data_IF_064240755878
#
_entry.id   IF_064240755878
#
_cell.length_a   1.000
_cell.length_b   1.000
_cell.length_c   1.000
_cell.angle_alpha   90.00
_cell.angle_beta   90.00
_cell.angle_gamma   90.00
#
_symmetry.space_group_name_H-M   'P 1'
#
loop_
_entity.id
_entity.type
_entity.pdbx_description
1 polymer ?
#
# COMPACT_ATOMS: atom_id res chain seq x y z
N UNK A 1 -74.81 58.52 -0.31
CA UNK A 1 -74.70 57.82 0.73
C UNK A 1 -73.56 58.38 1.15
N UNK A 2 -73.54 58.85 2.38
CA UNK A 2 -72.36 58.31 3.28
C UNK A 2 -70.97 57.57 3.04
N UNK A 3 -70.00 58.70 3.93
CA UNK A 3 -69.89 60.03 4.68
C UNK A 3 -68.45 60.28 5.09
N UNK A 4 -68.92 61.06 6.24
CA UNK A 4 -67.33 61.85 7.07
C UNK A 4 -66.16 60.92 7.51
N UNK A 5 -65.15 61.27 7.55
CA UNK A 5 -64.60 61.73 8.30
C UNK A 5 -62.54 61.80 8.67
N UNK A 6 -62.45 62.87 9.49
CA UNK A 6 -61.09 63.34 10.20
C UNK A 6 -59.87 62.73 9.98
N UNK A 7 -58.77 63.44 9.65
CA UNK A 7 -58.13 64.92 10.68
C UNK A 7 -56.89 63.59 11.42
N UNK A 8 -55.80 64.62 10.71
CA UNK A 8 -54.70 64.90 12.08
C UNK A 8 -53.61 63.98 12.46
N UNK A 9 -52.35 64.53 12.15
CA UNK A 9 -51.16 65.29 12.92
C UNK A 9 -50.26 64.24 13.24
N UNK A 10 -48.64 64.91 13.02
CA UNK A 10 -47.77 64.89 14.31
C UNK A 10 -46.78 63.77 12.89
N UNK A 11 -45.89 64.44 12.51
CA UNK A 11 -44.63 64.91 13.19
C UNK A 11 -43.81 64.80 14.36
N UNK A 12 -42.65 64.50 15.20
CA UNK A 12 -41.28 65.11 14.39
C UNK A 12 -40.46 63.78 15.17
N UNK A 13 -38.69 63.94 14.39
CA UNK A 13 -37.74 63.71 14.87
C UNK A 13 -37.12 62.54 16.03
N UNK A 14 -35.69 62.54 15.70
CA UNK A 14 -35.15 61.19 15.68
C UNK A 14 -34.22 61.10 17.26
N UNK A 15 -34.50 59.87 17.74
CA UNK A 15 -33.12 59.48 18.75
C UNK A 15 -32.17 58.45 18.01
N UNK A 16 -31.30 59.35 17.93
CA UNK A 16 -29.86 58.89 18.84
C UNK A 16 -29.27 57.36 18.93
N UNK A 17 -27.82 57.46 18.03
CA UNK A 17 -27.16 56.51 18.30
C UNK A 17 -26.83 56.34 19.83
N UNK A 18 -26.55 55.31 20.60
CA UNK A 18 -25.09 55.35 21.36
C UNK A 18 -24.08 54.26 20.86
N UNK A 19 -22.37 54.50 20.80
CA UNK A 19 -21.08 54.26 20.79
C UNK A 19 -21.37 52.63 21.68
N UNK A 20 -21.02 52.06 21.22
CA UNK A 20 -20.16 51.20 22.33
C UNK A 20 -19.03 50.24 20.90
N UNK A 21 -17.66 50.75 21.51
CA UNK A 21 -16.16 50.47 21.57
C UNK A 21 -16.05 49.12 21.16
N UNK A 22 -14.72 48.83 20.62
CA UNK A 22 -14.19 48.05 19.95
C UNK A 22 -13.41 47.02 20.78
N UNK A 23 -14.20 45.67 21.50
CA UNK A 23 -13.76 45.02 22.20
C UNK A 23 -12.25 44.08 21.49
N UNK A 24 -11.42 44.77 21.63
CA UNK A 24 -9.82 43.83 21.11
C UNK A 24 -9.96 42.81 22.03
N UNK A 25 -9.96 41.83 21.54
CA UNK A 25 -9.86 40.30 22.45
C UNK A 25 -7.98 40.09 22.23
N UNK A 26 -7.85 40.45 23.18
CA UNK A 26 -5.85 40.06 24.12
C UNK A 26 -6.05 38.46 23.67
N UNK A 27 -5.22 38.37 23.06
CA UNK A 27 -4.89 36.62 22.56
C UNK A 27 -4.00 36.47 23.92
N UNK A 28 -3.80 35.64 24.49
CA UNK A 28 -2.28 35.22 25.05
C UNK A 28 -1.55 34.82 24.41
N UNK A 29 -0.27 35.26 25.00
CA UNK A 29 1.24 34.92 23.83
C UNK A 29 1.45 33.49 24.27
N UNK A 30 1.50 33.49 22.93
CA UNK A 30 2.22 31.54 22.67
C UNK A 30 3.51 31.85 23.27
N UNK A 31 3.72 30.64 24.35
CA UNK A 31 5.01 29.98 24.67
C UNK A 31 6.24 30.01 23.44
N UNK A 32 7.32 30.45 23.62
CA UNK A 32 8.35 30.99 22.63
C UNK A 32 9.12 29.88 22.33
N UNK A 33 9.52 28.47 21.54
CA UNK A 33 10.48 27.50 21.25
C UNK A 33 11.56 28.28 21.83
N UNK A 34 12.51 27.30 22.87
CA UNK A 34 13.33 27.28 23.71
C UNK A 34 15.00 27.86 22.47
N UNK A 35 15.24 28.56 22.79
CA UNK A 35 16.90 29.18 21.83
C UNK A 35 17.50 28.05 21.40
N UNK A 36 18.03 27.60 20.34
CA UNK A 36 19.17 27.28 19.41
C UNK A 36 20.26 27.21 20.27
N UNK A 37 20.85 26.74 21.19
CA UNK A 37 22.15 26.63 21.49
C UNK A 37 23.00 26.28 20.11
N UNK A 38 23.99 27.24 19.78
CA UNK A 38 24.42 26.46 18.87
C UNK A 38 26.10 26.11 19.24
N UNK A 39 26.20 24.42 19.23
CA UNK A 39 27.19 23.96 19.78
C UNK A 39 28.20 23.96 18.27
N UNK A 40 29.00 24.84 18.60
CA UNK A 40 30.46 24.84 17.48
C UNK A 40 30.86 23.45 17.97
N UNK A 41 31.22 23.28 16.28
CA UNK A 41 31.75 21.51 15.84
C UNK A 41 32.94 21.94 16.09
N UNK A 42 33.63 20.82 16.94
CA UNK A 42 35.05 20.75 17.20
C UNK A 42 35.15 19.44 16.45
N UNK A 43 36.16 19.34 15.01
CA UNK A 43 36.72 18.85 14.04
C UNK A 43 37.64 17.58 15.07
N UNK A 44 37.36 16.57 14.64
CA UNK A 44 38.27 15.34 15.21
C UNK A 44 38.74 15.10 14.10
N UNK A 45 39.74 15.08 13.47
CA UNK A 45 40.70 14.38 12.67
C UNK A 45 40.75 13.14 13.15
N UNK A 46 39.83 12.28 12.29
CA UNK A 46 40.27 10.75 11.94
C UNK A 46 41.55 10.28 11.48
N UNK A 47 42.62 10.03 11.97
CA UNK A 47 43.71 9.31 11.40
C UNK A 47 43.24 7.96 10.16
N UNK A 48 42.91 7.79 8.83
CA UNK A 48 43.18 6.60 8.42
C UNK A 48 44.36 6.24 8.44
N UNK A 49 44.65 4.87 9.04
CA UNK A 49 45.66 4.02 9.16
C UNK A 49 45.48 2.98 7.85
N UNK A 50 46.40 3.39 7.07
CA UNK A 50 46.23 2.05 5.62
C UNK A 50 47.05 0.59 6.65
N UNK A 51 46.29 0.07 6.16
CA UNK A 51 46.96 -1.46 6.35
C UNK A 51 47.52 -2.08 5.43
N UNK A 52 48.71 -2.17 5.04
CA UNK A 52 49.19 -2.67 3.83
C UNK A 52 49.20 -4.19 3.71
N UNK A 53 49.00 -4.74 2.62
CA UNK A 53 48.64 -6.29 2.41
C UNK A 53 50.35 -6.80 2.24
N UNK A 54 51.00 -7.56 3.08
CA UNK A 54 51.98 -8.29 2.01
C UNK A 54 51.64 -9.01 1.01
N UNK A 55 52.68 -8.59 -0.20
CA UNK A 55 52.63 -9.32 -1.74
C UNK A 55 53.58 -10.71 -0.98
N UNK A 56 52.91 -11.82 -1.07
CA UNK A 56 53.32 -12.73 -0.82
C UNK A 56 54.07 -13.63 -2.12
N UNK A 57 55.38 -13.98 -2.63
CA UNK A 57 55.80 -14.35 -3.59
C UNK A 57 55.51 -15.41 -4.22
N UNK A 58 55.23 -15.46 -5.61
CA UNK A 58 55.01 -16.52 -6.85
C UNK A 58 56.12 -17.47 -6.22
N UNK A 59 55.94 -19.23 -6.27
CA UNK A 59 56.37 -19.96 -6.22
C UNK A 59 56.45 -20.98 -7.49
N UNK A 60 56.93 -20.84 -8.60
CA UNK A 60 56.94 -21.73 -9.33
C UNK A 60 56.45 -23.51 -9.51
N UNK A 61 55.10 -23.78 -10.34
CA UNK A 61 55.09 -25.26 -10.60
C UNK A 61 55.82 -25.75 -11.36
N UNK A 62 56.69 -26.84 -11.17
CA UNK A 62 56.78 -27.52 -12.47
C UNK A 62 55.80 -28.55 -12.38
N UNK A 63 55.38 -28.94 -13.71
CA UNK A 63 54.79 -29.98 -13.93
C UNK A 63 55.14 -31.56 -13.74
N UNK A 64 54.15 -32.59 -12.89
CA UNK A 64 54.84 -33.79 -13.08
C UNK A 64 53.66 -34.85 -12.39
N UNK A 65 52.75 -35.26 -13.26
CA UNK A 65 52.27 -36.84 -12.56
C UNK A 65 51.33 -37.45 -11.56
N UNK A 66 50.36 -37.74 -12.14
CA UNK A 66 49.45 -38.72 -11.39
C UNK A 66 48.26 -38.34 -10.81
N UNK A 67 47.24 -38.36 -11.11
CA UNK A 67 46.07 -38.40 -9.83
C UNK A 67 45.59 -39.92 -9.95
N UNK A 68 46.18 -39.88 -8.68
CA UNK A 68 45.49 -41.37 -8.39
C UNK A 68 44.00 -41.50 -8.16
N UNK A 69 43.03 -42.41 -8.67
CA UNK A 69 41.90 -42.69 -8.99
C UNK A 69 41.13 -42.91 -7.50
N UNK A 70 40.49 -41.72 -6.84
CA UNK A 70 39.43 -41.26 -6.11
C UNK A 70 38.55 -42.70 -5.84
N UNK A 71 38.77 -44.25 -5.23
CA UNK A 71 37.71 -44.88 -5.06
C UNK A 71 36.47 -44.15 -4.87
N UNK A 72 35.26 -44.51 -4.86
CA UNK A 72 33.86 -43.42 -4.55
C UNK A 72 33.85 -44.03 -3.06
N UNK A 73 34.06 -43.51 -2.42
CA UNK A 73 33.80 -44.07 -0.71
C UNK A 73 32.48 -44.25 -0.58
N UNK A 74 32.05 -45.51 -0.19
CA UNK A 74 30.53 -46.20 -0.29
C UNK A 74 30.42 -45.99 1.39
N UNK A 75 29.44 -44.69 1.30
CA UNK A 75 28.43 -43.93 2.22
C UNK A 75 27.68 -45.05 2.88
N UNK A 76 28.08 -44.85 4.31
CA UNK A 76 27.43 -46.32 5.02
C UNK A 76 26.13 -45.82 5.25
N UNK A 77 25.39 -46.93 5.56
CA UNK A 77 23.75 -46.80 5.03
C UNK A 77 23.19 -45.27 5.90
N UNK A 78 23.71 -44.97 7.25
CA UNK A 78 23.19 -43.95 7.46
C UNK A 78 23.29 -42.33 6.83
N UNK A 79 24.65 -42.30 6.61
CA UNK A 79 25.54 -41.34 5.42
C UNK A 79 23.72 -41.15 4.00
N UNK A 80 23.72 -42.01 3.23
CA UNK A 80 22.62 -42.64 2.71
C UNK A 80 21.28 -42.50 2.62
N UNK A 81 20.77 -42.81 4.07
CA UNK A 81 19.55 -42.16 4.37
C UNK A 81 19.20 -40.72 4.52
N UNK A 82 20.50 -40.27 5.36
CA UNK A 82 20.37 -38.51 5.54
C UNK A 82 20.55 -37.99 3.94
N UNK A 83 21.51 -38.32 3.00
CA UNK A 83 21.15 -37.75 2.00
C UNK A 83 19.99 -38.01 0.75
N UNK A 84 19.13 -38.89 1.43
CA UNK A 84 17.98 -39.72 1.18
C UNK A 84 16.76 -38.57 1.39
N UNK A 85 16.62 -38.53 2.62
CA UNK A 85 15.90 -37.78 3.29
C UNK A 85 16.75 -36.05 3.02
N UNK A 86 17.46 -35.40 2.96
CA UNK A 86 17.56 -34.23 2.61
C UNK A 86 17.27 -34.17 1.37
N UNK A 87 17.75 -34.87 0.15
CA UNK A 87 16.79 -35.09 -1.50
C UNK A 87 15.61 -35.14 -1.27
N UNK A 88 14.89 -35.89 -0.51
CA UNK A 88 12.98 -35.79 0.01
C UNK A 88 12.97 -34.27 0.54
N UNK A 89 13.64 -33.92 0.94
CA UNK A 89 13.53 -32.55 1.91
C UNK A 89 13.53 -31.51 0.75
N UNK A 90 14.54 -31.28 0.02
CA UNK A 90 14.91 -30.44 -0.81
C UNK A 90 13.79 -30.44 -2.40
N UNK A 91 13.52 -32.15 -2.34
CA UNK A 91 12.24 -32.67 -3.25
C UNK A 91 11.01 -31.74 -3.00
N UNK A 92 10.72 -31.45 -1.75
CA UNK A 92 9.65 -30.62 -0.93
C UNK A 92 9.88 -29.23 -0.95
N UNK A 93 10.76 -28.90 -1.47
CA UNK A 93 11.18 -27.30 -1.90
C UNK A 93 10.11 -26.82 -2.80
N UNK A 94 9.59 -25.95 -2.26
CA UNK A 94 8.33 -25.29 -2.90
C UNK A 94 8.85 -24.61 -4.84
N UNK A 95 10.41 -24.69 -5.12
CA UNK A 95 10.84 -24.33 -6.33
C UNK A 95 11.24 -25.34 -6.55
N UNK A 96 11.86 -25.88 -6.18
CA UNK A 96 12.27 -27.95 -7.58
C UNK A 96 10.88 -28.21 -7.47
N UNK A 97 9.98 -28.62 -6.65
CA UNK A 97 8.53 -28.95 -6.89
C UNK A 97 7.88 -28.11 -8.02
N UNK A 98 8.09 -27.03 -8.27
CA UNK A 98 7.31 -26.36 -9.40
C UNK A 98 7.87 -26.04 -10.55
N UNK A 99 9.60 -26.21 -10.45
CA UNK A 99 10.15 -26.42 -11.64
C UNK A 99 10.13 -28.24 -12.35
N UNK A 100 9.78 -29.24 -11.41
CA UNK A 100 9.68 -30.17 -11.62
C UNK A 100 8.38 -30.66 -12.24
N UNK A 101 7.26 -29.87 -11.77
CA UNK A 101 5.87 -30.26 -11.74
C UNK A 101 6.22 -29.20 -13.40
N UNK A 102 6.63 -28.67 -13.42
CA UNK A 102 6.92 -27.59 -14.90
C UNK A 102 7.23 -28.15 -15.95
N UNK A 103 8.29 -29.15 -15.56
CA UNK A 103 9.27 -30.14 -16.72
C UNK A 103 8.21 -31.23 -17.20
N UNK A 104 7.51 -31.36 -16.20
CA UNK A 104 6.38 -32.95 -16.19
C UNK A 104 5.68 -32.52 -17.31
N UNK A 105 4.62 -31.51 -16.78
CA UNK A 105 3.67 -30.57 -17.74
C UNK A 105 4.20 -30.27 -19.09
N UNK A 106 5.54 -29.64 -18.97
CA UNK A 106 5.26 -29.55 -20.32
C UNK A 106 6.97 -30.07 -21.51
N UNK A 107 6.41 -31.40 -20.50
CA UNK A 107 6.92 -33.00 -21.20
C UNK A 107 7.03 -33.15 -22.66
N UNK A 108 8.73 -32.72 -23.22
CA UNK A 108 8.72 -32.91 -25.05
C UNK A 108 8.06 -32.43 -25.54
N UNK A 109 7.11 -31.97 -26.44
CA UNK A 109 6.55 -30.88 -26.87
C UNK A 109 5.88 -29.98 -26.30
N UNK A 110 5.57 -28.88 -27.11
CA UNK A 110 5.09 -27.64 -27.73
C UNK A 110 3.56 -27.47 -27.08
N UNK A 111 3.42 -27.93 -25.49
CA UNK A 111 2.53 -27.27 -24.79
C UNK A 111 2.46 -25.70 -24.34
N UNK A 112 1.86 -24.75 -24.50
CA UNK A 112 1.81 -23.45 -24.48
C UNK A 112 0.80 -23.35 -23.08
N UNK A 113 1.22 -23.36 -21.93
CA UNK A 113 0.44 -23.55 -20.75
C UNK A 113 -0.06 -22.16 -20.75
N UNK A 114 0.04 -21.31 -21.59
CA UNK A 114 -1.17 -20.07 -21.32
C UNK A 114 -2.23 -19.98 -22.30
N UNK A 115 -2.06 -21.15 -22.97
CA UNK A 115 -3.45 -21.69 -23.69
C UNK A 115 -4.34 -22.70 -22.69
N UNK A 116 -5.33 -22.46 -22.01
CA UNK A 116 -6.27 -22.57 -21.01
C UNK A 116 -6.90 -24.47 -21.97
N UNK A 117 -6.90 -24.24 -23.11
CA UNK A 117 -7.23 -26.61 -23.37
C UNK A 117 -6.04 -26.85 -23.18
N UNK A 118 -4.58 -26.50 -23.73
CA UNK A 118 -3.40 -27.19 -23.58
C UNK A 118 -3.37 -26.78 -21.64
N UNK A 119 -3.21 -26.25 -21.45
CA UNK A 119 -2.82 -26.22 -20.14
C UNK A 119 -3.64 -27.67 -19.44
N UNK A 120 -5.37 -27.72 -19.33
CA UNK A 120 -5.96 -28.49 -19.26
C UNK A 120 -6.16 -29.61 -19.69
N UNK A 121 -4.90 -30.33 -20.93
CA UNK A 121 -4.94 -31.23 -21.42
C UNK A 121 -3.24 -31.95 -20.72
N UNK A 122 -2.73 -30.94 -20.04
CA UNK A 122 -1.22 -31.40 -19.56
C UNK A 122 -1.62 -31.76 -18.24
N UNK A 123 -2.35 -30.76 -17.43
CA UNK A 123 -2.88 -31.10 -15.89
C UNK A 123 -3.91 -32.60 -16.14
N UNK A 124 -4.46 -32.81 -17.06
CA UNK A 124 -5.18 -34.40 -17.53
C UNK A 124 -4.31 -35.25 -17.19
N UNK A 125 -2.98 -35.32 -18.24
CA UNK A 125 -2.02 -36.08 -18.43
C UNK A 125 -1.34 -36.64 -16.78
N UNK A 126 -1.42 -35.53 -16.07
CA UNK A 126 -0.82 -35.86 -14.65
C UNK A 126 -2.15 -36.38 -13.71
N UNK A 127 -3.29 -36.23 -13.95
CA UNK A 127 -3.78 -36.65 -12.76
C UNK A 127 -5.49 -36.37 -13.84
N UNK A 128 -6.01 -37.44 -14.01
CA UNK A 128 -7.25 -37.90 -15.03
C UNK A 128 -8.27 -37.25 -14.24
N UNK A 129 -8.59 -36.62 -13.21
CA UNK A 129 -9.53 -36.10 -12.19
C UNK A 129 -9.87 -34.62 -13.32
N UNK A 130 -11.32 -34.67 -14.31
CA UNK A 130 -11.82 -33.45 -14.62
C UNK A 130 -11.63 -31.96 -13.66
N UNK A 131 -12.59 -32.62 -12.60
CA UNK A 131 -12.44 -31.62 -11.14
C UNK A 131 -11.09 -31.20 -10.33
N UNK A 132 -10.40 -31.64 -10.46
CA UNK A 132 -8.50 -31.73 -10.34
C UNK A 132 -8.35 -30.31 -11.14
N UNK A 133 -8.24 -30.94 -12.38
CA UNK A 133 -8.11 -30.17 -13.67
C UNK A 133 -9.14 -28.49 -13.71
N UNK A 134 -9.90 -28.86 -13.33
CA UNK A 134 -11.12 -27.22 -13.25
C UNK A 134 -10.62 -26.52 -11.81
N UNK A 135 -10.14 -27.41 -10.60
CA UNK A 135 -9.82 -26.80 -9.76
C UNK A 135 -8.32 -26.12 -9.51
N UNK A 136 -7.28 -26.59 -10.63
CA UNK A 136 -5.63 -26.53 -10.83
C UNK A 136 -6.27 -24.98 -11.71
N UNK A 137 -6.94 -25.00 -12.49
CA UNK A 137 -7.13 -23.97 -13.78
C UNK A 137 -8.05 -22.53 -12.75
N UNK A 138 -8.55 -22.79 -11.95
CA UNK A 138 -9.13 -21.82 -11.60
C UNK A 138 -8.22 -21.37 -10.73
N UNK A 139 -7.29 -22.40 -9.55
CA UNK A 139 -6.18 -21.28 -9.28
C UNK A 139 -4.92 -20.79 -10.19
N UNK A 140 -4.65 -21.45 -10.98
CA UNK A 140 -3.69 -20.74 -12.22
C UNK A 140 -4.24 -18.99 -12.56
N UNK A 141 -6.26 -19.03 -13.03
CA UNK A 141 -6.72 -17.90 -13.29
C UNK A 141 -6.55 -16.70 -11.53
N UNK A 142 -6.74 -17.29 -10.80
CA UNK A 142 -6.38 -17.08 -9.01
C UNK A 142 -5.07 -15.97 -9.05
N UNK A 143 -3.84 -16.75 -9.38
CA UNK A 143 -2.71 -16.75 -9.50
C UNK A 143 -2.46 -15.42 -10.72
N UNK A 144 -2.99 -15.79 -12.12
CA UNK A 144 -2.64 -14.47 -13.43
C UNK A 144 -3.13 -13.72 -12.87
N UNK A 145 -4.56 -13.28 -11.91
CA UNK A 145 -4.80 -12.36 -11.53
C UNK A 145 -4.02 -11.43 -10.18
N UNK A 146 -3.32 -11.99 -9.29
CA UNK A 146 -2.08 -11.56 -8.76
C UNK A 146 -0.73 -11.27 -9.35
N UNK A 147 -0.34 -11.87 -10.18
CA UNK A 147 0.82 -12.03 -11.29
C UNK A 147 1.03 -11.09 -12.16
N UNK A 148 -0.33 -10.51 -12.90
CA UNK A 148 -0.29 -9.19 -13.42
C UNK A 148 -0.06 -7.57 -12.21
N UNK A 149 0.73 -6.97 -12.66
CA UNK A 149 0.29 -5.95 -11.27
C UNK A 149 -1.28 -5.37 -11.15
N UNK A 150 -1.85 -5.34 -10.13
CA UNK A 150 -3.12 -5.17 -9.95
C UNK A 150 -3.56 -3.39 -10.22
N UNK A 151 -2.51 -2.85 -10.47
CA UNK A 151 -2.69 -1.26 -10.38
C UNK A 151 -3.26 -0.98 -11.67
N UNK A 152 -2.52 -1.61 -12.55
CA UNK A 152 -2.55 -1.41 -13.86
C UNK A 152 -4.08 -2.12 -15.08
N UNK A 153 -4.97 -3.11 -14.25
CA UNK A 153 -6.04 -3.47 -14.98
C UNK A 153 -7.17 -3.00 -14.20
N UNK A 154 -6.88 -2.66 -13.21
CA UNK A 154 -8.24 -1.72 -12.02
C UNK A 154 -8.76 -0.29 -12.28
N UNK A 155 -7.10 -0.09 -12.77
CA UNK A 155 -7.15 1.60 -12.90
C UNK A 155 -7.81 1.55 -14.39
N UNK A 156 -7.77 0.76 -15.18
CA UNK A 156 -7.91 0.47 -16.69
C UNK A 156 -9.44 0.35 -16.93
N UNK A 157 -9.68 -0.82 -16.35
CA UNK A 157 -11.28 -0.93 -15.94
C UNK A 157 -12.48 0.06 -16.00
N UNK A 158 -12.32 0.68 -16.69
CA UNK A 158 -13.39 1.78 -17.02
C UNK A 158 -14.73 2.58 -15.97
N UNK A 159 -14.66 2.45 -14.97
CA UNK A 159 -16.17 2.94 -13.76
C UNK A 159 -15.25 4.18 -12.77
N UNK A 160 -16.06 4.33 -12.04
CA UNK A 160 -15.81 5.64 -11.16
C UNK A 160 -15.00 4.82 -10.04
N UNK A 161 -14.79 3.76 -9.47
CA UNK A 161 -13.60 3.53 -8.37
C UNK A 161 -12.36 3.36 -9.21
N UNK A 162 -11.91 3.21 -10.62
CA UNK A 162 -11.21 2.79 -11.43
C UNK A 162 -10.24 4.12 -11.69
N UNK A 163 -11.00 5.38 -11.89
CA UNK A 163 -10.80 6.84 -11.54
C UNK A 163 -10.04 7.12 -10.27
N UNK A 164 -11.21 7.01 -9.35
CA UNK A 164 -10.77 7.39 -7.78
C UNK A 164 -9.36 6.77 -7.65
N UNK A 165 -9.28 5.52 -7.74
CA UNK A 165 -8.13 4.78 -7.40
C UNK A 165 -6.60 5.34 -8.14
N UNK A 166 -6.86 5.40 -9.79
CA UNK A 166 -6.03 6.20 -10.63
C UNK A 166 -5.52 7.47 -9.94
N UNK A 167 -6.72 8.15 -9.57
CA UNK A 167 -6.24 10.02 -9.06
C UNK A 167 -5.00 9.77 -7.25
N UNK A 168 -5.89 8.64 -6.92
CA UNK A 168 -4.96 8.60 -5.62
C UNK A 168 -3.12 8.07 -5.82
N UNK A 169 -3.56 7.00 -6.85
CA UNK A 169 -2.31 6.14 -7.15
C UNK A 169 -1.24 7.47 -7.98
N UNK A 170 -1.80 8.33 -8.70
CA UNK A 170 -0.78 9.65 -8.95
C UNK A 170 -0.44 10.48 -7.84
N UNK A 171 -0.40 10.68 -6.69
CA UNK A 171 -0.23 10.96 -5.51
C UNK A 171 0.88 10.41 -4.80
N UNK A 172 1.37 9.27 -5.58
CA UNK A 172 2.39 8.12 -4.60
C UNK A 172 3.74 9.49 -4.57
N UNK A 173 4.68 9.31 -3.28
CA UNK A 173 5.39 10.08 -3.45
C UNK A 173 5.06 11.51 -3.04
N UNK A 174 3.58 12.04 -2.70
CA UNK A 174 3.33 13.39 -2.51
C UNK A 174 3.81 13.44 -0.52
N UNK A 175 4.42 14.87 -0.68
CA UNK A 175 4.79 14.66 0.89
C UNK A 175 3.43 14.58 1.81
N UNK A 176 3.34 13.68 2.99
CA UNK A 176 2.51 14.20 4.36
C UNK A 176 2.37 15.47 4.80
N UNK A 177 1.39 16.33 4.30
CA UNK A 177 1.03 17.62 5.51
C UNK A 177 -0.63 17.11 6.45
N UNK A 178 -0.19 17.33 7.51
CA UNK A 178 -1.26 17.25 8.44
C UNK A 178 -2.60 19.10 8.14
N UNK A 179 -3.44 18.63 8.04
CA UNK A 179 -4.11 18.95 7.39
C UNK A 179 -4.33 19.69 6.15
N UNK A 180 -3.06 18.85 5.34
CA UNK A 180 -2.92 19.04 3.69
C UNK A 180 -4.50 18.61 2.52
N UNK A 181 -4.40 18.78 1.63
CA UNK A 181 -5.47 18.48 0.99
C UNK A 181 -6.69 18.41 1.12
N UNK A 182 -7.98 19.46 -0.11
CA UNK A 182 -8.69 19.29 0.14
C UNK A 182 -9.30 19.03 -1.94
N UNK A 183 -10.48 19.42 -1.87
CA UNK A 183 -10.98 18.73 -3.21
C UNK A 183 -10.35 18.95 -4.57
N UNK A 184 -9.43 20.76 -4.44
CA UNK A 184 -8.66 20.54 -5.35
C UNK A 184 -7.31 20.52 -5.87
N UNK A 185 -7.32 19.72 -4.81
CA UNK A 185 -5.09 19.03 -4.58
C UNK A 185 -4.63 19.07 -3.60
N UNK A 186 -2.96 18.68 -3.54
CA UNK A 186 -2.92 18.93 -2.12
C UNK A 186 -2.54 20.12 -1.76
N UNK A 187 -2.52 20.82 -0.44
CA UNK A 187 -2.43 22.25 0.52
C UNK A 187 -1.33 22.22 1.51
N UNK A 188 -0.68 23.07 1.30
CA UNK A 188 1.18 23.30 1.69
C UNK A 188 1.30 22.45 1.38
N UNK A 189 1.58 22.05 -0.24
CA UNK A 189 2.26 21.16 -0.58
C UNK A 189 2.58 19.65 -0.56
N UNK A 190 1.14 19.24 0.17
CA UNK A 190 0.74 17.72 0.47
C UNK A 190 -0.43 17.41 1.15
N UNK A 191 -0.87 16.07 1.26
CA UNK A 191 -1.89 15.56 1.38
C UNK A 191 -1.33 14.90 2.94
N UNK A 192 -2.61 14.71 3.90
CA UNK A 192 -2.93 13.71 4.83
C UNK A 192 -3.85 13.32 4.40
N UNK A 193 -3.91 11.82 5.22
CA UNK A 193 -4.71 10.31 4.77
C UNK A 193 -5.82 10.67 4.03
N UNK A 194 -6.60 11.81 4.83
CA UNK A 194 -8.34 12.26 5.01
C UNK A 194 -8.24 12.91 3.73
N UNK A 195 -7.50 13.62 3.38
CA UNK A 195 -6.88 15.14 2.49
C UNK A 195 -6.52 14.49 1.12
N UNK A 196 -5.64 13.47 0.68
CA UNK A 196 -5.37 12.36 -0.06
C UNK A 196 -7.11 11.92 -0.64
N UNK A 197 -8.18 11.00 -0.04
CA UNK A 197 -9.20 10.47 -0.22
C UNK A 197 -10.11 11.53 -0.60
N UNK A 198 -9.95 12.78 0.01
CA UNK A 198 -10.86 13.80 -0.50
C UNK A 198 -11.27 14.54 -1.78
N UNK A 199 -9.68 14.43 -2.11
CA UNK A 199 -9.76 15.14 -3.62
C UNK A 199 -9.71 13.92 -4.39
N UNK A 200 -9.08 12.72 -4.35
CA UNK A 200 -9.71 11.56 -5.10
C UNK A 200 -10.95 11.24 -5.80
N UNK A 201 -11.87 10.82 -4.51
CA UNK A 201 -12.92 11.20 -4.54
C UNK A 201 -13.71 11.75 -5.30
N UNK A 202 -13.59 13.43 -4.93
CA UNK A 202 -13.91 14.42 -5.67
C UNK A 202 -13.99 14.08 -6.79
N UNK A 203 -12.68 14.67 -7.28
CA UNK A 203 -12.05 14.26 -8.74
C UNK A 203 -12.77 12.93 -9.47
N UNK A 204 -12.72 12.18 -9.34
CA UNK A 204 -12.69 10.58 -9.59
C UNK A 204 -14.05 10.64 -10.11
N UNK A 205 -14.95 10.69 -8.62
CA UNK A 205 -16.31 10.34 -8.80
C UNK A 205 -17.48 11.73 -8.25
N UNK A 206 -16.88 12.94 -8.01
CA UNK A 206 -17.67 13.63 -8.03
C UNK A 206 -18.19 13.73 -6.09
N UNK A 207 -17.79 12.93 -5.51
CA UNK A 207 -18.50 12.50 -3.74
C UNK A 207 -17.72 13.51 -3.05
N UNK A 208 -17.98 14.16 -2.63
CA UNK A 208 -17.46 15.08 -1.23
C UNK A 208 -17.01 14.03 -0.01
N UNK A 209 -16.51 13.41 0.42
CA UNK A 209 -16.03 12.74 1.62
C UNK A 209 -15.98 14.13 2.97
N UNK A 210 -16.36 13.55 4.08
CA UNK A 210 -16.20 14.50 5.45
C UNK A 210 -14.61 14.55 5.32
N UNK A 211 -14.23 15.64 5.67
CA UNK A 211 -12.56 15.95 5.78
C UNK A 211 -11.92 14.90 6.35
N UNK A 212 -12.51 14.56 8.08
CA UNK A 212 -11.92 13.35 8.62
C UNK A 212 -11.70 12.00 8.60
N UNK A 213 -10.85 11.12 9.30
CA UNK A 213 -10.94 10.09 8.91
C UNK A 213 -11.95 9.17 10.14
N UNK A 214 -12.26 9.58 11.36
CA UNK A 214 -13.25 9.96 12.13
C UNK A 214 -14.69 10.05 11.68
N UNK A 215 -14.79 10.95 10.86
CA UNK A 215 -15.89 11.02 10.02
C UNK A 215 -16.21 9.71 9.27
N UNK A 216 -15.34 9.71 8.46
CA UNK A 216 -15.34 9.09 6.99
C UNK A 216 -15.58 6.97 7.51
N UNK A 217 -15.51 7.01 8.71
CA UNK A 217 -15.70 5.83 9.43
C UNK A 217 -17.48 5.56 9.28
N UNK A 218 -18.09 6.89 9.17
CA UNK A 218 -19.28 6.60 9.35
C UNK A 218 -20.03 6.56 7.80
N UNK A 219 -18.94 7.14 6.90
CA UNK A 219 -19.51 7.53 5.21
C UNK A 219 -19.80 6.39 4.67
N UNK A 220 -21.17 6.28 4.23
CA UNK A 220 -21.86 5.37 3.23
C UNK A 220 -22.13 3.81 3.97
N UNK A 221 -21.71 2.39 3.21
CA UNK A 221 -22.00 1.70 3.99
C UNK A 221 -21.48 0.55 4.32
N UNK A 222 -21.30 0.36 5.95
CA UNK A 222 -20.22 -0.81 6.89
C UNK A 222 -20.38 -2.14 5.69
N UNK A 223 -18.58 -2.31 5.61
CA UNK A 223 -18.65 -3.55 4.84
C UNK A 223 -17.89 -4.37 5.43
N UNK A 224 -18.36 -6.27 5.06
CA UNK A 224 -17.27 -6.77 5.79
C UNK A 224 -15.94 -7.49 4.55
N UNK A 225 -15.01 -7.28 5.66
CA UNK A 225 -13.58 -8.33 4.87
C UNK A 225 -13.74 -9.09 3.66
N UNK A 226 -14.52 -10.05 3.85
CA UNK A 226 -15.04 -11.31 2.39
C UNK A 226 -15.22 -10.24 1.17
N UNK A 227 -16.29 -8.96 1.72
CA UNK A 227 -16.45 -8.32 0.66
C UNK A 227 -15.93 -7.11 0.12
N UNK A 228 -15.00 -7.16 0.56
CA UNK A 228 -14.21 -5.87 0.26
C UNK A 228 -13.79 -5.47 -1.41
N UNK A 229 -14.04 -4.69 -1.85
CA UNK A 229 -13.61 -4.05 -3.48
C UNK A 229 -12.98 -2.90 -4.12
N UNK A 230 -11.95 -2.47 -4.64
CA UNK A 230 -11.25 -1.66 -5.05
C UNK A 230 -12.20 -0.31 -4.93
N UNK A 231 -11.68 0.44 -4.36
CA UNK A 231 -12.56 1.80 -4.18
C UNK A 231 -12.77 2.14 -2.74
N UNK A 232 -13.26 0.66 -2.27
CA UNK A 232 -13.66 1.16 -0.16
C UNK A 232 -12.77 1.59 0.24
N UNK A 233 -13.09 2.46 1.27
CA UNK A 233 -12.51 2.88 1.97
C UNK A 233 -12.17 2.36 3.25
N UNK A 234 -10.95 2.03 3.66
CA UNK A 234 -10.10 1.63 4.73
C UNK A 234 -10.18 2.28 6.27
N UNK A 235 -10.64 2.28 7.34
CA UNK A 235 -10.68 3.53 8.46
C UNK A 235 -10.16 2.03 9.60
N UNK A 236 -8.51 2.93 9.88
CA UNK A 236 -7.95 2.03 10.98
C UNK A 236 -7.80 2.99 11.94
N UNK A 237 -7.72 2.27 13.35
CA UNK A 237 -7.90 2.48 15.12
C UNK A 237 -6.20 2.22 15.28
N UNK A 238 -5.22 2.90 14.51
CA UNK A 238 -3.88 2.31 15.28
C UNK A 238 -3.31 3.46 16.69
N UNK A 239 -4.02 4.65 16.37
CA UNK A 239 -3.81 4.93 17.51
C UNK A 239 -5.45 5.61 18.67
N UNK A 240 -6.11 4.81 18.78
CA UNK A 240 -7.04 4.38 19.45
C UNK A 240 -8.43 5.77 19.02
N UNK A 241 -7.88 6.48 18.05
CA UNK A 241 -8.55 7.41 18.21
C UNK A 241 -9.81 7.39 16.12
N UNK A 242 -9.45 6.04 15.41
CA UNK A 242 -9.41 6.16 14.21
C UNK A 242 -8.99 6.89 13.45
N UNK A 243 -7.82 7.50 13.65
CA UNK A 243 -7.14 8.75 13.33
C UNK A 243 -6.32 8.24 11.86
N UNK A 244 -6.16 7.30 11.03
CA UNK A 244 -5.84 7.26 9.57
C UNK A 244 -7.37 6.51 9.04
N UNK A 245 -6.95 6.56 7.50
CA UNK A 245 -7.90 5.76 6.71
C UNK A 245 -6.87 5.49 5.52
N UNK A 246 -6.99 5.12 4.60
CA UNK A 246 -6.54 4.64 3.06
C UNK A 246 -7.90 3.93 2.16
N UNK A 247 -7.42 4.03 0.74
CA UNK A 247 -8.03 3.48 -0.39
C UNK A 247 -7.86 2.11 -1.16
N UNK A 248 -8.46 1.12 -0.50
CA UNK A 248 -8.21 0.05 -1.19
C UNK A 248 -8.24 -0.09 -2.83
N UNK A 249 -6.97 -0.91 -3.00
CA UNK A 249 -7.23 -0.79 -5.02
C UNK A 249 -6.93 -2.44 -5.38
N UNK A 250 -7.29 -3.29 -4.78
CA UNK A 250 -7.51 -4.27 -4.87
C UNK A 250 -6.13 -4.99 -3.88
N UNK A 251 -6.39 -6.44 -3.71
CA UNK A 251 -4.86 -7.52 -3.55
C UNK A 251 -4.33 -7.56 -2.38
N UNK A 252 -5.40 -7.05 -1.29
CA UNK A 252 -5.03 -6.89 -0.37
C UNK A 252 -4.18 -5.61 0.13
N UNK A 253 -4.14 -4.67 -0.80
CA UNK A 253 -3.68 -3.49 -0.76
C UNK A 253 -4.39 -2.40 -0.70
N UNK A 254 -3.81 -0.88 -0.11
CA UNK A 254 -4.08 0.30 -0.11
C UNK A 254 -3.12 1.25 -0.83
N UNK A 255 -3.65 1.93 -0.92
CA UNK A 255 -3.21 4.05 -1.47
C UNK A 255 -3.38 4.48 -0.44
N UNK A 256 -2.51 5.53 0.43
CA UNK A 256 -2.79 6.20 1.43
C UNK A 256 -1.37 7.29 1.71
N UNK A 257 -1.78 8.07 2.69
CA UNK A 257 -0.86 9.21 2.80
C UNK A 257 -0.57 8.99 4.57
N UNK A 258 0.55 8.28 4.86
CA UNK A 258 0.73 7.82 6.15
C UNK A 258 0.83 8.60 7.11
N UNK A 259 2.11 8.99 7.17
CA UNK A 259 2.55 10.14 8.55
C UNK A 259 3.85 11.33 7.77
N UNK A 260 3.95 12.14 8.78
CA UNK A 260 4.63 12.76 8.10
C UNK A 260 6.21 13.06 7.36
N UNK A 261 6.98 11.28 8.47
CA UNK A 261 7.92 10.51 7.69
C UNK A 261 7.63 9.60 6.40
N UNK A 262 6.65 9.52 6.04
CA UNK A 262 6.67 8.38 5.06
C UNK A 262 5.78 9.57 3.86
N UNK A 263 6.54 9.72 2.89
CA UNK A 263 5.09 9.91 1.46
C UNK A 263 4.33 9.54 1.20
N UNK A 264 3.17 9.59 0.72
CA UNK A 264 1.84 8.73 -0.54
C UNK A 264 2.70 7.48 -0.89
N UNK A 265 2.08 6.49 -0.78
CA UNK A 265 2.92 5.13 -0.80
C UNK A 265 1.26 4.02 -0.92
N UNK A 266 2.45 2.81 -1.30
CA UNK A 266 0.95 1.65 -1.28
C UNK A 266 1.53 0.73 -0.26
N UNK A 267 0.19 0.14 0.25
CA UNK A 267 0.59 -0.53 1.69
C UNK A 267 0.01 -2.23 1.98
N UNK A 268 -0.10 -3.08 2.10
CA UNK A 268 -0.54 -4.04 2.77
C UNK A 268 -1.57 -4.02 3.69
N UNK A 269 -2.30 -4.56 3.85
CA UNK A 269 -3.64 -4.15 4.46
C UNK A 269 -4.08 -5.68 5.10
N UNK A 270 -3.45 -7.00 4.64
CA UNK A 270 -3.06 -8.00 5.31
C UNK A 270 -2.07 -8.31 5.86
N UNK A 271 -0.85 -8.00 5.80
CA UNK A 271 0.25 -8.45 5.98
C UNK A 271 0.72 -7.09 6.32
N UNK A 272 1.99 -7.43 7.70
CA UNK A 272 3.32 -6.05 7.74
C UNK A 272 2.13 -4.98 9.13
N UNK A 273 2.70 -3.84 8.86
CA UNK A 273 2.10 -3.12 10.35
C UNK A 273 0.61 -3.14 10.07
N UNK A 274 0.27 -2.89 9.14
CA UNK A 274 -1.55 -2.10 9.04
C UNK A 274 -2.07 -3.25 9.08
N UNK A 275 -1.71 -4.81 9.22
CA UNK A 275 -2.56 -5.71 9.14
C UNK A 275 -2.91 -5.93 11.14
N UNK A 276 -1.83 -5.28 11.45
CA UNK A 276 -2.29 -5.44 13.06
C UNK A 276 -3.21 -4.74 14.06
N UNK A 277 -3.63 -3.51 12.86
CA UNK A 277 -4.62 -2.24 13.69
C UNK A 277 -6.32 -2.55 13.42
N UNK A 278 -6.74 -2.89 14.29
CA UNK A 278 -8.04 -2.57 14.03
C UNK A 278 -8.43 -1.94 12.85
N UNK A 279 -9.34 -2.06 12.54
CA UNK A 279 -10.24 -1.51 11.10
C UNK A 279 -11.34 -2.05 10.78
N UNK A 280 -12.18 -1.04 10.11
CA UNK A 280 -13.65 -1.13 9.20
C UNK A 280 -12.93 -0.59 7.81
N UNK A 281 -14.87 -0.83 7.13
CA UNK A 281 -14.21 -1.07 6.34
C UNK A 281 -15.77 -0.43 5.62
N UNK A 282 -15.76 0.95 4.41
CA UNK A 282 -17.17 2.07 4.27
C UNK A 282 -16.52 1.95 2.87
N UNK A 283 -17.80 1.40 2.36
CA UNK A 283 -18.48 1.63 0.86
C UNK A 283 -19.00 2.99 0.18
N UNK A 284 -18.65 3.84 -0.34
CA UNK A 284 -19.07 5.16 -0.70
C UNK A 284 -19.46 5.01 -2.03
N UNK A 285 -19.16 4.12 -3.32
CA UNK A 285 -19.06 3.83 -4.19
C UNK A 285 -20.22 2.90 -5.00
#
# INVERSE_FOLDING_TARGET
MVGHRRDRKGGEQPRRRPDHQAGRHDHPPHPRPPARRQRRGRQHHGHLRHRRWPLRRRRDIRPGRRAHAVHPLHLGRAQRRRRQRRREEESNNAFDAALATALYLCGTGANDLRDEGQARRAILRYNASGQYADDVLGHIRQYDQLAVTPLDREATAGGTAGKVIKLALAERGTKYVWGGGDIHGPTGGGFDCSGLLVYAYHQGAGITLPRTSQAMRSAGKAVGRADLRPGDLIVFNADGNWGHVGLYIGNGQMVHAPNPRTPGETASVTSGEWSRADWTIRRVL
#
